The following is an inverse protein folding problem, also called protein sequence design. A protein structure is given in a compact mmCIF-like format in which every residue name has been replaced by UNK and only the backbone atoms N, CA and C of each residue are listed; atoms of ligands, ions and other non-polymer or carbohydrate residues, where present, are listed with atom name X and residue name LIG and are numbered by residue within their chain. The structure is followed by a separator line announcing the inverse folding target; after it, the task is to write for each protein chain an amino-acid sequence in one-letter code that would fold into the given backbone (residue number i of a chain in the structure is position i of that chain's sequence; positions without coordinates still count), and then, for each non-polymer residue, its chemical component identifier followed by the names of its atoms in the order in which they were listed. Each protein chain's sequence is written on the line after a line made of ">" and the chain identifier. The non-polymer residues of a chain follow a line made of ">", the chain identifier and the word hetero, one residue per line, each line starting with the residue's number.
data_IF_015172221775
#
_entry.id   IF_015172221775
#
_cell.length_a   1.000
_cell.length_b   1.000
_cell.length_c   1.000
_cell.angle_alpha   90.00
_cell.angle_beta   90.00
_cell.angle_gamma   90.00
#
_symmetry.space_group_name_H-M   'P 1'
#
loop_
_entity.id
_entity.type
_entity.pdbx_description
1 polymer ?
#
# COMPACT_ATOMS: atom_id res chain seq x y z
N UNK A 1 5.59 24.09 -92.12
CA UNK A 1 6.56 23.40 -91.13
C UNK A 1 7.30 24.72 -91.28
N UNK A 2 7.27 25.34 -90.20
CA UNK A 2 7.77 26.61 -89.32
C UNK A 2 8.08 26.56 -87.86
N UNK A 3 9.07 26.59 -87.55
CA UNK A 3 9.31 27.08 -86.06
C UNK A 3 10.91 28.24 -86.01
N UNK A 4 11.15 29.13 -85.76
CA UNK A 4 11.96 30.06 -84.89
C UNK A 4 11.47 30.71 -83.85
N UNK A 5 12.61 29.97 -82.94
CA UNK A 5 12.90 30.23 -81.46
C UNK A 5 12.47 32.00 -80.90
N UNK A 6 11.88 32.70 -80.37
CA UNK A 6 12.09 33.92 -79.43
C UNK A 6 11.84 33.71 -77.85
N UNK A 7 12.64 33.94 -77.26
CA UNK A 7 12.64 33.87 -75.95
C UNK A 7 11.62 34.96 -75.42
N UNK A 8 11.07 34.75 -73.90
CA UNK A 8 10.70 35.81 -73.58
C UNK A 8 11.08 35.28 -71.57
N UNK A 9 11.96 36.11 -71.59
CA UNK A 9 12.11 36.09 -69.73
C UNK A 9 10.83 36.91 -69.04
N UNK A 10 10.28 36.38 -67.86
CA UNK A 10 9.30 36.41 -67.03
C UNK A 10 10.34 36.86 -65.41
N UNK A 11 10.80 38.04 -65.23
CA UNK A 11 10.49 37.63 -63.83
C UNK A 11 10.03 37.96 -62.64
N UNK A 12 10.27 36.89 -61.60
CA UNK A 12 9.56 37.18 -60.34
C UNK A 12 9.91 37.61 -59.06
N UNK A 13 9.89 38.58 -58.64
CA UNK A 13 10.12 39.27 -57.83
C UNK A 13 9.89 38.88 -55.90
N UNK A 14 10.92 38.86 -54.76
CA UNK A 14 11.15 38.54 -53.91
C UNK A 14 10.42 39.02 -53.05
N UNK A 15 9.25 38.86 -51.96
CA UNK A 15 8.63 38.96 -50.99
C UNK A 15 9.24 38.47 -49.94
N UNK A 16 9.84 39.46 -49.20
CA UNK A 16 9.85 39.20 -47.62
C UNK A 16 8.91 39.60 -46.50
N UNK A 17 8.41 38.14 -46.27
CA UNK A 17 7.40 38.75 -44.72
C UNK A 17 7.76 38.42 -44.09
N UNK A 18 7.99 39.20 -42.43
CA UNK A 18 8.57 39.11 -40.87
C UNK A 18 6.76 38.39 -40.44
N UNK A 19 6.66 37.06 -40.33
CA UNK A 19 5.66 36.71 -39.29
C UNK A 19 6.16 36.87 -37.68
N UNK A 20 5.46 37.01 -37.17
CA UNK A 20 5.89 37.33 -35.73
C UNK A 20 5.39 36.14 -35.30
N UNK A 21 6.27 35.30 -34.40
CA UNK A 21 5.55 33.91 -33.95
C UNK A 21 5.84 34.51 -32.49
N UNK A 22 5.01 34.25 -31.82
CA UNK A 22 3.80 34.67 -30.09
C UNK A 22 3.91 33.31 -29.80
N UNK A 23 4.72 32.65 -30.39
CA UNK A 23 4.25 31.08 -29.56
C UNK A 23 4.65 30.80 -28.14
N UNK A 24 2.92 31.04 -27.06
CA UNK A 24 3.06 31.01 -26.04
C UNK A 24 3.18 29.42 -25.35
N UNK A 25 4.43 29.00 -24.91
CA UNK A 25 5.00 28.06 -24.39
C UNK A 25 4.12 27.56 -23.44
N UNK A 26 3.31 26.99 -23.91
CA UNK A 26 2.09 25.45 -22.88
C UNK A 26 3.67 24.51 -22.44
N UNK A 27 3.68 25.01 -21.01
CA UNK A 27 4.32 24.18 -20.67
C UNK A 27 3.97 22.41 -20.57
N UNK A 28 4.53 21.67 -21.62
CA UNK A 28 4.42 19.92 -21.46
C UNK A 28 4.62 19.63 -20.43
N UNK A 29 3.96 19.47 -19.27
CA UNK A 29 4.05 18.45 -17.97
C UNK A 29 4.81 16.84 -18.59
N UNK A 30 5.94 16.68 -17.80
CA UNK A 30 6.96 15.74 -18.73
C UNK A 30 5.97 14.32 -18.36
N UNK A 31 4.79 13.64 -18.49
CA UNK A 31 4.43 12.57 -18.72
C UNK A 31 5.00 11.53 -19.02
N UNK A 32 6.09 11.76 -19.90
CA UNK A 32 6.94 10.63 -20.68
C UNK A 32 7.86 9.53 -20.19
N UNK A 33 8.27 10.03 -18.29
CA UNK A 33 9.13 9.67 -18.22
C UNK A 33 9.06 8.87 -16.77
N UNK A 34 7.37 8.18 -16.49
CA UNK A 34 7.24 7.52 -15.54
C UNK A 34 7.35 5.77 -15.94
N UNK A 35 7.76 5.33 -14.58
CA UNK A 35 7.83 4.16 -14.84
C UNK A 35 6.61 3.25 -14.92
N UNK A 36 6.16 2.45 -15.89
CA UNK A 36 5.36 1.43 -15.79
C UNK A 36 5.34 0.52 -14.82
N UNK A 37 4.44 0.08 -13.59
CA UNK A 37 4.58 -0.91 -12.62
C UNK A 37 3.16 -1.99 -12.84
N UNK A 38 2.85 -1.51 -13.88
CA UNK A 38 1.42 -2.43 -14.01
C UNK A 38 1.64 -3.81 -13.93
N UNK A 39 1.31 -4.80 -12.87
CA UNK A 39 1.45 -6.09 -12.90
C UNK A 39 2.85 -6.32 -12.13
N UNK A 40 3.56 -5.62 -12.27
CA UNK A 40 5.49 -5.69 -11.69
C UNK A 40 5.14 -6.44 -10.60
N UNK A 41 6.18 -7.69 -10.22
CA UNK A 41 6.56 -7.77 -8.93
C UNK A 41 8.09 -6.86 -8.75
N UNK A 42 8.32 -6.99 -7.44
CA UNK A 42 9.48 -5.78 -7.29
C UNK A 42 10.30 -7.18 -7.19
N UNK A 43 11.68 -6.45 -7.05
CA UNK A 43 12.76 -6.92 -6.78
C UNK A 43 13.89 -6.25 -6.07
N UNK A 44 13.79 -4.65 -5.74
CA UNK A 44 14.53 -3.92 -4.77
C UNK A 44 14.22 -4.31 -3.34
N UNK A 45 15.67 -4.48 -2.86
CA UNK A 45 16.25 -4.68 -1.24
C UNK A 45 16.28 -3.68 -0.83
N UNK A 46 16.47 -2.72 -0.92
CA UNK A 46 17.19 -1.57 -0.60
C UNK A 46 15.96 -0.71 0.13
N UNK A 47 16.73 -0.91 1.79
CA UNK A 47 15.97 -0.44 3.31
C UNK A 47 15.77 1.36 2.94
N UNK A 48 16.29 1.70 2.54
CA UNK A 48 16.15 3.73 2.76
C UNK A 48 14.80 3.42 1.04
N UNK A 49 14.07 4.73 1.63
CA UNK A 49 12.98 5.05 0.70
C UNK A 49 13.51 5.59 -0.31
N UNK A 50 14.85 6.96 -0.26
CA UNK A 50 15.03 7.45 -1.10
C UNK A 50 16.01 6.73 -2.57
N UNK A 51 15.87 5.02 -2.17
CA UNK A 51 16.37 4.59 -2.86
C UNK A 51 15.26 3.99 -4.17
N UNK A 52 14.19 4.97 -3.57
CA UNK A 52 12.46 4.02 -4.83
C UNK A 52 12.14 5.87 -5.16
N UNK A 53 13.05 6.67 -5.72
CA UNK A 53 12.95 8.30 -6.10
C UNK A 53 12.46 7.73 -7.44
N UNK A 54 11.09 8.19 -7.93
CA UNK A 54 10.95 8.19 -9.30
C UNK A 54 9.30 8.50 -9.56
N UNK A 55 9.07 8.40 -10.75
CA UNK A 55 7.42 8.71 -10.91
C UNK A 55 6.98 7.41 -11.26
N UNK A 56 5.76 6.56 -10.94
CA UNK A 56 5.53 5.17 -11.28
C UNK A 56 3.72 5.54 -11.61
N UNK A 57 4.10 5.09 -12.33
CA UNK A 57 2.17 4.82 -13.32
C UNK A 57 1.94 3.02 -13.19
N UNK A 58 0.53 2.85 -13.10
CA UNK A 58 0.23 1.73 -13.75
C UNK A 58 -1.38 1.70 -14.50
N UNK A 59 -1.54 1.33 -15.67
CA UNK A 59 -3.39 0.34 -15.71
C UNK A 59 -3.83 -0.28 -15.52
N UNK A 60 -4.76 -0.36 -14.48
CA UNK A 60 -5.56 -1.22 -14.39
C UNK A 60 -6.60 -1.51 -14.00
N UNK A 61 -8.03 -2.41 -13.92
CA UNK A 61 -9.12 -2.08 -13.86
C UNK A 61 -9.56 -2.77 -12.71
N UNK A 62 -10.96 -1.93 -12.38
CA UNK A 62 -11.90 -2.78 -11.69
C UNK A 62 -12.72 -3.62 -12.02
N UNK A 63 -12.19 -4.52 -12.04
CA UNK A 63 -13.18 -6.04 -12.57
C UNK A 63 -14.50 -6.17 -12.69
N UNK A 64 -15.20 -5.86 -11.50
CA UNK A 64 -16.31 -6.16 -11.52
C UNK A 64 -17.46 -5.14 -12.11
N UNK A 65 -16.70 -3.95 -11.87
CA UNK A 65 -17.28 -2.40 -12.42
C UNK A 65 -17.00 -2.51 -14.26
N UNK A 66 -15.93 -3.06 -14.57
CA UNK A 66 -15.38 -3.17 -15.97
C UNK A 66 -15.02 -2.11 -16.42
N UNK A 67 -14.37 -0.92 -15.25
CA UNK A 67 -13.53 -0.01 -15.06
C UNK A 67 -12.33 0.60 -15.16
N UNK A 68 -11.76 1.25 -16.32
CA UNK A 68 -10.16 1.37 -16.52
C UNK A 68 -10.11 2.13 -15.10
N UNK A 69 -8.58 2.12 -14.82
CA UNK A 69 -8.16 3.42 -13.89
C UNK A 69 -6.21 3.71 -14.40
N UNK A 70 -6.07 4.70 -14.06
CA UNK A 70 -4.64 4.91 -14.12
C UNK A 70 -3.87 4.81 -13.05
N UNK A 71 -3.19 4.29 -11.65
CA UNK A 71 -2.30 4.40 -11.12
C UNK A 71 -1.55 5.47 -11.40
N UNK A 72 -0.99 6.54 -10.09
CA UNK A 72 0.19 7.39 -10.60
C UNK A 72 0.85 7.40 -8.98
N UNK A 73 1.62 7.09 -8.68
CA UNK A 73 2.83 6.88 -7.39
C UNK A 73 4.05 7.72 -7.88
N UNK A 74 4.62 8.62 -6.96
CA UNK A 74 5.93 9.37 -7.01
C UNK A 74 6.43 8.95 -5.77
N UNK A 75 7.61 9.07 -5.67
CA UNK A 75 8.57 9.09 -4.38
C UNK A 75 9.65 10.04 -4.51
N UNK A 76 9.46 11.04 -3.98
CA UNK A 76 10.54 12.28 -4.15
C UNK A 76 11.04 12.06 -2.33
N UNK A 77 12.21 13.03 -2.37
CA UNK A 77 13.20 13.04 -0.95
C UNK A 77 13.24 14.49 -0.92
N UNK A 78 12.89 15.57 0.18
CA UNK A 78 13.17 16.57 1.11
C UNK A 78 13.99 16.32 1.97
N UNK A 79 15.00 17.38 2.28
CA UNK A 79 15.67 16.95 3.64
C UNK A 79 16.07 15.50 4.39
N UNK A 80 15.79 15.13 5.13
CA UNK A 80 15.48 13.98 5.91
C UNK A 80 14.11 13.14 5.59
N UNK A 81 13.51 13.40 4.74
CA UNK A 81 12.42 13.27 4.43
C UNK A 81 11.91 12.36 3.03
N UNK A 82 11.64 11.03 2.66
CA UNK A 82 10.85 10.74 1.31
C UNK A 82 9.46 11.00 1.51
N UNK A 83 8.97 11.77 0.64
CA UNK A 83 7.64 12.02 0.44
C UNK A 83 7.10 11.27 -1.08
N UNK A 84 6.08 10.36 -0.46
CA UNK A 84 5.10 9.88 -1.41
C UNK A 84 4.10 10.19 -1.89
N UNK A 85 3.67 10.57 -2.99
CA UNK A 85 2.18 11.32 -3.37
C UNK A 85 1.95 10.26 -4.49
N UNK A 86 0.49 9.57 -4.36
CA UNK A 86 -0.38 8.86 -4.76
C UNK A 86 -1.84 9.39 -4.72
N UNK A 87 -2.10 8.77 -6.36
CA UNK A 87 -3.69 8.53 -6.54
C UNK A 87 -4.56 7.72 -5.60
N UNK A 88 -3.81 6.84 -4.96
CA UNK A 88 -4.56 5.38 -4.24
C UNK A 88 -4.81 4.61 -4.98
N UNK A 89 -4.74 4.20 -6.57
CA UNK A 89 -4.87 2.88 -7.13
C UNK A 89 -3.94 2.16 -7.36
N UNK A 90 -3.83 0.80 -7.30
CA UNK A 90 -2.94 -0.44 -7.20
C UNK A 90 -2.17 -0.08 -8.67
N UNK A 91 -1.21 -1.23 -8.38
CA UNK A 91 -0.18 -1.41 -9.62
C UNK A 91 -0.93 -3.04 -10.43
N UNK A 92 -1.76 -3.59 -9.90
CA UNK A 92 -2.80 -4.26 -10.34
C UNK A 92 -4.08 -4.74 -10.17
N UNK A 93 -5.01 -5.50 -11.38
CA UNK A 93 -5.93 -5.39 -10.86
C UNK A 93 -7.00 -5.56 -9.75
N UNK A 94 -7.97 -4.95 -9.55
CA UNK A 94 -8.74 -5.25 -8.35
C UNK A 94 -10.12 -5.71 -8.33
N UNK A 95 -10.81 -5.73 -7.24
CA UNK A 95 -12.40 -6.01 -6.96
C UNK A 95 -12.78 -7.12 -7.81
N UNK A 96 -12.01 -8.16 -7.91
CA UNK A 96 -12.36 -9.51 -8.60
C UNK A 96 -12.79 -10.69 -7.80
N UNK A 97 -13.28 -10.34 -6.90
CA UNK A 97 -14.04 -11.35 -5.73
C UNK A 97 -15.59 -11.41 -6.27
N UNK A 98 -15.83 -12.42 -6.39
CA UNK A 98 -17.62 -13.49 -6.34
C UNK A 98 -18.43 -11.91 -6.37
N UNK A 99 -18.05 -11.45 -4.87
CA UNK A 99 -19.18 -10.05 -4.90
C UNK A 99 -18.56 -8.88 -4.93
N UNK A 100 -19.07 -7.92 -5.64
CA UNK A 100 -18.78 -6.78 -6.05
C UNK A 100 -18.31 -6.19 -4.31
N UNK A 101 -17.12 -4.84 -4.29
CA UNK A 101 -17.10 -4.09 -3.52
C UNK A 101 -18.28 -3.08 -3.07
N UNK A 102 -18.52 -3.07 -1.52
CA UNK A 102 -19.30 -2.34 -1.04
C UNK A 102 -19.17 -0.54 -1.51
N UNK A 103 -18.30 -0.72 -1.29
CA UNK A 103 -18.15 1.16 -1.76
C UNK A 103 -17.36 0.92 -3.26
N UNK A 104 -17.60 1.95 -4.08
CA UNK A 104 -16.88 1.98 -5.59
C UNK A 104 -15.56 2.83 -5.28
N UNK A 105 -14.70 2.46 -5.80
CA UNK A 105 -12.96 2.75 -6.09
C UNK A 105 -13.05 4.10 -7.04
N UNK A 106 -12.43 4.87 -6.19
CA UNK A 106 -12.13 6.46 -6.88
C UNK A 106 -10.73 6.48 -6.77
N UNK A 107 -10.30 7.36 -7.48
CA UNK A 107 -8.79 8.21 -7.07
C UNK A 107 -9.10 9.13 -6.19
N UNK A 108 -8.07 8.90 -5.17
CA UNK A 108 -7.51 9.96 -3.60
C UNK A 108 -6.37 10.49 -4.12
N UNK A 109 -5.80 11.88 -3.92
CA UNK A 109 -5.01 11.88 -3.77
C UNK A 109 -4.52 12.35 -2.12
N UNK A 110 -3.04 11.95 -2.23
CA UNK A 110 -3.14 11.86 -0.60
C UNK A 110 -1.47 11.54 -0.62
N UNK A 111 -0.88 12.53 0.22
CA UNK A 111 0.87 12.42 0.63
C UNK A 111 0.94 11.70 1.75
N UNK A 112 1.83 11.34 1.46
CA UNK A 112 2.59 10.70 3.05
C UNK A 112 4.25 10.63 2.92
N UNK A 113 4.89 10.89 3.89
CA UNK A 113 6.23 10.77 4.69
C UNK A 113 6.63 9.86 5.34
N UNK A 114 8.19 9.77 5.05
CA UNK A 114 8.65 9.05 6.22
C UNK A 114 10.34 9.38 6.41
N UNK A 115 10.43 9.08 7.57
CA UNK A 115 11.87 9.24 7.56
C UNK A 115 12.87 8.78 6.88
N UNK A 116 14.13 8.73 5.97
CA UNK A 116 15.43 8.54 5.82
C UNK A 116 15.90 7.47 6.50
N UNK A 117 16.04 7.90 8.08
CA UNK A 117 16.91 7.54 8.60
C UNK A 117 15.99 6.72 10.00
N UNK A 118 15.19 5.56 9.97
CA UNK A 118 13.81 5.15 10.85
C UNK A 118 15.20 4.89 11.99
N UNK A 119 14.34 5.17 13.25
CA UNK A 119 14.91 4.66 14.49
C UNK A 119 13.87 3.97 15.41
N UNK A 120 14.63 2.80 16.54
CA UNK A 120 13.74 2.74 17.48
C UNK A 120 13.46 2.92 18.19
N UNK A 121 12.18 3.55 18.62
CA UNK A 121 11.99 4.38 19.69
C UNK A 121 12.04 3.30 20.89
N UNK A 122 12.06 3.91 22.24
CA UNK A 122 12.27 3.03 23.84
C UNK A 122 11.07 2.02 24.04
N UNK A 123 10.02 2.64 23.20
CA UNK A 123 8.62 1.47 23.70
C UNK A 123 7.72 1.36 21.85
N UNK A 124 6.91 0.52 21.75
CA UNK A 124 6.06 0.60 20.63
C UNK A 124 4.98 1.36 20.45
N UNK A 125 4.91 1.29 19.62
CA UNK A 125 3.27 2.58 19.50
C UNK A 125 2.66 1.64 18.96
N UNK A 126 1.29 1.53 19.49
CA UNK A 126 -0.05 0.32 18.98
C UNK A 126 -0.43 1.28 17.94
N UNK A 127 -1.19 0.06 17.23
CA UNK A 127 -2.21 0.38 15.68
C UNK A 127 -3.20 1.30 16.11
N UNK A 128 -3.85 2.15 15.39
CA UNK A 128 -4.99 2.82 15.49
C UNK A 128 -6.09 2.96 14.53
N UNK A 129 -6.88 3.28 14.84
CA UNK A 129 -8.36 3.51 13.53
C UNK A 129 -7.87 5.15 13.14
N UNK A 130 -6.79 5.94 13.36
CA UNK A 130 -6.56 7.53 13.37
C UNK A 130 -5.60 7.54 12.68
N UNK A 131 -4.67 6.28 12.39
CA UNK A 131 -3.58 6.83 11.67
C UNK A 131 -3.17 5.09 10.66
N UNK A 132 -3.33 5.44 9.59
CA UNK A 132 -2.57 4.18 8.36
C UNK A 132 -1.51 3.44 8.57
N UNK A 133 -1.53 2.82 8.62
CA UNK A 133 -0.07 2.06 9.07
C UNK A 133 0.95 2.11 7.81
N UNK A 134 1.15 1.91 7.23
CA UNK A 134 2.22 1.99 5.95
C UNK A 134 1.41 2.17 4.11
N UNK A 135 2.72 2.67 3.47
CA UNK A 135 2.22 2.65 2.34
C UNK A 135 2.96 1.93 1.16
N UNK A 136 2.46 1.20 0.26
CA UNK A 136 3.14 0.46 -0.48
C UNK A 136 4.13 0.86 -1.72
N UNK A 137 4.80 0.65 -2.67
CA UNK A 137 5.27 0.64 -3.57
C UNK A 137 4.58 0.82 -4.82
N UNK A 138 3.42 0.54 -4.86
CA UNK A 138 2.33 0.35 -6.03
C UNK A 138 1.06 2.19 -5.20
N UNK A 139 1.80 2.88 -4.28
CA UNK A 139 0.48 3.96 -3.93
C UNK A 139 -0.08 3.51 -3.28
N UNK A 140 -0.66 2.43 -2.64
CA UNK A 140 -1.52 2.17 -1.82
C UNK A 140 -1.39 1.59 -0.76
N UNK A 141 -2.45 2.33 -0.02
CA UNK A 141 -2.04 2.33 2.01
C UNK A 141 -2.24 1.31 2.47
N UNK A 142 -1.31 0.54 3.59
CA UNK A 142 -2.09 -0.54 4.38
C UNK A 142 -2.97 -0.24 5.52
N UNK A 143 -3.88 -0.42 5.78
CA UNK A 143 -4.95 0.20 7.19
C UNK A 143 -5.37 -1.80 7.79
N UNK A 144 -4.84 -2.10 8.48
CA UNK A 144 -5.07 -3.36 9.00
C UNK A 144 -6.44 -3.56 9.68
N UNK A 145 -6.68 -2.37 10.45
CA UNK A 145 -7.99 -2.07 11.52
C UNK A 145 -9.07 -2.12 10.63
N UNK A 146 -10.06 -3.04 11.23
CA UNK A 146 -11.23 -2.66 11.07
C UNK A 146 -12.32 -2.11 12.23
N UNK A 147 -13.02 -0.59 11.59
CA UNK A 147 -13.57 -0.34 12.99
C UNK A 147 -14.69 -0.74 13.32
N UNK A 148 -14.91 -2.38 12.93
CA UNK A 148 -15.91 -3.41 13.32
C UNK A 148 -15.58 -4.22 14.68
N UNK A 149 -16.58 -4.37 15.61
CA UNK A 149 -15.73 -4.97 16.77
C UNK A 149 -17.15 -6.02 17.08
N UNK A 150 -17.21 -6.86 18.05
CA UNK A 150 -18.41 -7.36 18.04
C UNK A 150 -19.30 -6.38 19.43
N UNK A 151 -20.66 -6.41 19.47
CA UNK A 151 -21.19 -5.63 20.52
C UNK A 151 -21.65 -4.19 20.31
N UNK A 152 -21.25 -3.59 18.80
CA UNK A 152 -20.78 -2.23 18.11
C UNK A 152 -21.80 -2.46 17.21
N UNK A 153 -22.98 -1.43 17.16
CA UNK A 153 -23.71 -1.54 15.92
C UNK A 153 -24.36 -2.80 14.81
N UNK A 154 -23.98 -2.76 13.87
CA UNK A 154 -24.04 -4.46 13.50
C UNK A 154 -22.88 -5.14 13.36
N UNK A 155 -21.79 -4.67 13.96
CA UNK A 155 -20.77 -5.62 14.19
C UNK A 155 -19.57 -5.17 12.83
N UNK A 156 -19.46 -4.45 12.01
CA UNK A 156 -18.90 -4.04 10.67
C UNK A 156 -18.39 -2.93 10.53
N UNK A 157 -18.94 -1.91 11.38
CA UNK A 157 -18.10 -0.30 11.50
C UNK A 157 -18.87 0.21 13.05
N UNK A 158 -18.34 1.07 12.83
CA UNK A 158 -18.52 2.26 14.31
C UNK A 158 -17.95 1.75 15.36
N UNK A 159 -17.24 0.87 15.70
CA UNK A 159 -16.12 0.65 16.92
C UNK A 159 -15.16 1.64 16.55
N UNK A 160 -14.94 2.52 17.38
CA UNK A 160 -14.50 3.68 16.99
C UNK A 160 -13.18 3.91 18.69
N UNK A 161 -13.76 3.56 19.31
CA UNK A 161 -12.99 3.07 20.92
C UNK A 161 -11.80 1.64 20.85
N UNK A 162 -10.70 2.13 21.00
CA UNK A 162 -9.43 1.30 20.96
C UNK A 162 -9.37 -0.09 22.04
N UNK A 163 -10.28 0.40 23.28
CA UNK A 163 -10.54 -0.17 24.20
C UNK A 163 -11.77 -0.98 24.30
N UNK A 164 -12.23 -0.97 22.95
CA UNK A 164 -13.31 -2.06 22.56
C UNK A 164 -12.78 -3.63 22.34
N UNK A 165 -12.89 -4.77 22.93
CA UNK A 165 -12.39 -5.93 22.86
C UNK A 165 -13.34 -6.29 21.85
N UNK A 166 -12.76 -7.58 20.88
CA UNK A 166 -13.32 -7.98 19.74
C UNK A 166 -13.43 -7.59 18.90
N UNK A 167 -12.34 -6.66 18.33
CA UNK A 167 -12.13 -6.34 17.16
C UNK A 167 -12.14 -7.32 15.87
N UNK A 168 -12.84 -7.45 15.10
CA UNK A 168 -12.97 -8.13 13.72
C UNK A 168 -11.46 -7.96 13.02
N UNK A 169 -11.00 -9.69 12.94
CA UNK A 169 -9.64 -9.74 11.87
C UNK A 169 -10.22 -9.09 10.43
N UNK A 170 -9.87 -8.66 9.52
CA UNK A 170 -10.39 -8.27 8.08
C UNK A 170 -10.54 -9.35 7.68
N UNK A 171 -8.76 -9.97 8.18
CA UNK A 171 -8.46 -11.57 7.00
C UNK A 171 -9.12 -12.53 7.30
N UNK A 172 -9.61 -12.46 8.51
CA UNK A 172 -10.52 -14.07 8.42
C UNK A 172 -11.47 -14.49 7.78
N UNK A 173 -12.06 -15.26 7.25
CA UNK A 173 -12.77 -15.82 6.49
C UNK A 173 -13.67 -15.63 7.33
N UNK A 174 -14.37 -15.58 8.60
CA UNK A 174 -15.37 -15.50 9.15
C UNK A 174 -16.16 -14.14 9.25
N UNK A 175 -15.09 -13.18 9.30
CA UNK A 175 -15.31 -11.69 9.61
C UNK A 175 -16.12 -10.80 8.63
N UNK A 176 -15.84 -11.82 7.39
CA UNK A 176 -16.91 -11.01 6.07
C UNK A 176 -16.80 -9.81 6.11
N UNK A 177 -15.53 -9.06 6.07
CA UNK A 177 -15.01 -7.99 5.24
C UNK A 177 -15.03 -7.84 4.00
N UNK A 178 -14.35 -8.92 2.85
CA UNK A 178 -15.16 -8.95 1.75
C UNK A 178 -14.03 -8.46 1.11
N UNK A 179 -12.53 -9.00 1.36
CA UNK A 179 -11.26 -8.29 0.48
C UNK A 179 -11.47 -8.87 -0.75
N UNK A 180 -10.69 -8.20 -2.14
CA UNK A 180 -10.07 -9.17 -3.17
C UNK A 180 -9.44 -10.43 -2.78
N UNK A 181 -8.78 -10.77 -4.01
CA UNK A 181 -7.63 -11.73 -3.83
C UNK A 181 -6.50 -11.07 -3.53
N UNK A 182 -6.14 -9.75 -3.33
CA UNK A 182 -5.36 -9.07 -3.12
C UNK A 182 -5.30 -8.73 -1.40
N UNK A 183 -6.14 -8.86 -0.69
CA UNK A 183 -6.39 -8.58 0.33
C UNK A 183 -6.93 -7.65 0.97
N UNK A 184 -7.70 -6.56 -0.07
CA UNK A 184 -7.86 -4.97 -0.16
C UNK A 184 -9.61 -5.27 -0.30
N UNK A 185 -9.91 -3.66 0.05
CA UNK A 185 -11.34 -3.49 0.01
C UNK A 185 -10.73 -1.72 -0.48
N UNK A 186 -12.35 -0.86 -0.87
CA UNK A 186 -12.41 0.52 -0.87
C UNK A 186 -13.42 1.10 0.64
N UNK A 187 -12.59 2.13 0.98
CA UNK A 187 -13.24 2.46 1.97
C UNK A 187 -14.79 3.65 1.79
N UNK A 188 -15.44 4.00 2.27
CA UNK A 188 -16.96 4.46 2.02
C UNK A 188 -16.86 5.94 0.94
N UNK A 189 -15.05 6.95 1.31
CA UNK A 189 -14.61 7.34 0.19
C UNK A 189 -13.89 7.31 -0.88
N UNK A 190 -13.89 6.33 -0.98
CA UNK A 190 -13.50 5.16 -2.53
C UNK A 190 -11.59 5.31 -2.21
N UNK A 191 -10.85 5.06 -1.28
CA UNK A 191 -9.46 5.17 -1.06
C UNK A 191 -9.55 3.27 -1.28
N UNK A 192 -8.77 2.97 -2.15
CA UNK A 192 -8.65 1.26 -1.91
C UNK A 192 -7.41 1.16 -0.76
N UNK A 193 -7.39 0.44 -0.44
CA UNK A 193 -6.38 -0.17 0.54
C UNK A 193 -6.52 -1.93 1.46
N UNK A 194 -5.53 -1.95 1.75
CA UNK A 194 -5.04 -3.32 2.51
C UNK A 194 -5.67 -3.55 3.93
N UNK A 195 -5.91 -5.05 4.03
CA UNK A 195 -5.71 -5.43 5.39
C UNK A 195 -4.65 -6.54 5.36
N UNK A 196 -3.99 -7.24 4.71
CA UNK A 196 -3.33 -7.98 4.54
C UNK A 196 -2.22 -8.09 3.19
N UNK A 197 -1.63 -9.44 3.18
CA UNK A 197 -0.72 -9.60 2.21
C UNK A 197 -0.71 -8.77 0.94
N UNK A 198 -0.37 -7.58 0.54
CA UNK A 198 -0.65 -7.19 -1.17
C UNK A 198 0.11 -7.97 -2.29
N UNK A 199 -0.06 -9.77 -2.42
CA UNK A 199 0.10 -10.76 -2.76
C UNK A 199 0.73 -10.11 -4.48
N UNK A 200 0.10 -9.35 -4.94
CA UNK A 200 0.68 -8.59 -6.03
C UNK A 200 2.22 -8.27 -6.20
N UNK A 201 2.78 -7.81 -5.17
CA UNK A 201 3.93 -6.97 -4.83
C UNK A 201 5.36 -7.86 -4.74
N UNK A 202 5.14 -9.20 -4.69
CA UNK A 202 6.43 -9.65 -4.53
C UNK A 202 6.41 -11.28 -4.73
N UNK A 203 6.95 -12.49 -4.69
CA UNK A 203 6.86 -13.50 -4.85
C UNK A 203 6.19 -14.67 -3.80
N UNK A 204 5.57 -14.86 -3.61
CA UNK A 204 4.79 -15.44 -2.59
C UNK A 204 4.97 -17.28 -2.42
N UNK A 205 5.49 -17.78 -3.37
CA UNK A 205 5.87 -19.13 -3.67
C UNK A 205 7.00 -19.35 -3.98
N UNK A 206 7.75 -18.94 -4.88
CA UNK A 206 9.10 -19.34 -4.56
C UNK A 206 9.98 -19.08 -3.49
N UNK A 207 10.78 -19.67 -3.03
CA UNK A 207 11.95 -19.41 -1.69
C UNK A 207 12.90 -18.21 -2.65
N UNK A 208 12.44 -17.17 -2.77
CA UNK A 208 13.21 -16.00 -3.43
C UNK A 208 13.54 -14.91 -2.30
N UNK A 209 14.56 -14.61 -1.37
CA UNK A 209 14.84 -13.53 -0.55
C UNK A 209 13.72 -11.98 -0.67
N UNK A 210 12.77 -12.36 -0.36
CA UNK A 210 11.85 -11.14 -0.91
C UNK A 210 12.23 -9.49 -0.79
N UNK A 211 11.88 -8.95 -2.15
CA UNK A 211 11.97 -7.46 -1.77
C UNK A 211 10.94 -6.34 -0.53
N UNK A 212 12.10 -4.95 -0.81
CA UNK A 212 11.01 -4.07 0.00
C UNK A 212 9.70 -3.67 -0.73
N UNK A 213 8.74 -4.11 0.06
CA UNK A 213 7.34 -3.53 -0.92
C UNK A 213 6.56 -2.76 -0.45
N UNK A 214 7.30 -1.47 0.45
CA UNK A 214 6.80 -0.62 0.93
C UNK A 214 7.03 -0.12 2.68
N UNK A 215 7.05 0.89 3.49
CA UNK A 215 7.83 1.63 4.44
C UNK A 215 6.34 2.04 5.43
N UNK A 216 6.56 1.34 6.59
CA UNK A 216 5.65 2.03 7.59
C UNK A 216 5.68 3.39 7.56
N UNK A 217 4.60 3.67 8.69
CA UNK A 217 4.58 5.21 9.32
C UNK A 217 5.87 5.52 9.81
N UNK A 218 6.31 4.75 10.56
CA UNK A 218 7.74 4.76 11.15
C UNK A 218 9.00 4.88 10.49
N UNK A 219 8.95 4.37 9.51
CA UNK A 219 9.92 4.10 8.25
C UNK A 219 11.07 3.11 7.70
N UNK A 220 10.46 2.03 8.70
CA UNK A 220 11.29 1.01 8.42
C UNK A 220 10.60 0.53 7.35
N UNK A 221 11.40 0.02 6.28
CA UNK A 221 10.96 -0.96 5.06
C UNK A 221 10.09 -2.62 5.76
N UNK A 222 9.05 -2.25 4.80
CA UNK A 222 8.58 -3.76 4.99
C UNK A 222 8.67 -4.65 3.64
N UNK A 223 9.02 -6.05 4.17
CA UNK A 223 9.48 -7.08 3.26
C UNK A 223 8.26 -8.08 2.81
N UNK A 224 8.37 -8.62 1.80
CA UNK A 224 7.60 -9.85 1.50
C UNK A 224 8.35 -11.09 2.44
N UNK A 225 7.42 -12.19 2.72
CA UNK A 225 7.08 -13.12 2.98
C UNK A 225 8.64 -13.85 3.28
N UNK A 226 10.11 -13.94 2.29
CA UNK A 226 11.20 -14.69 2.50
C UNK A 226 12.12 -14.15 2.47
N UNK A 227 13.06 -14.42 3.61
CA UNK A 227 14.34 -14.25 3.64
C UNK A 227 15.45 -15.03 3.43
N UNK A 228 16.62 -14.16 3.93
CA UNK A 228 17.75 -15.61 3.83
C UNK A 228 18.24 -16.25 5.25
N UNK A 229 18.23 -16.85 5.68
CA UNK A 229 18.17 -17.95 6.78
C UNK A 229 19.23 -18.63 7.21
N UNK A 230 20.71 -17.55 7.06
CA UNK A 230 21.93 -18.37 6.82
C UNK A 230 22.16 -19.27 5.84
N UNK A 231 21.75 -18.47 4.55
CA UNK A 231 22.12 -19.69 3.33
C UNK A 231 20.77 -20.18 2.52
N UNK A 232 19.56 -20.68 4.11
CA UNK A 232 18.62 -21.04 3.34
C UNK A 232 17.56 -19.86 2.90
N UNK A 233 16.86 -19.77 2.17
CA UNK A 233 15.56 -19.13 1.69
C UNK A 233 14.38 -19.83 2.23
N UNK A 234 13.71 -18.79 3.15
CA UNK A 234 12.20 -19.93 3.68
C UNK A 234 11.48 -18.06 3.61
N UNK A 235 10.35 -18.78 4.39
CA UNK A 235 9.03 -17.51 4.72
C UNK A 235 9.64 -17.02 6.04
N UNK A 236 9.65 -15.79 6.46
CA UNK A 236 9.01 -15.71 8.12
C UNK A 236 8.19 -16.10 8.71
N UNK A 237 8.46 -16.77 10.07
CA UNK A 237 7.03 -17.07 10.81
C UNK A 237 6.93 -16.10 11.84
N UNK A 238 5.49 -16.11 11.71
CA UNK A 238 5.32 -14.92 12.90
C UNK A 238 5.06 -15.57 14.22
N UNK A 239 5.24 -15.09 15.17
CA UNK A 239 5.05 -15.10 16.86
C UNK A 239 4.33 -15.56 17.64
N UNK A 240 3.07 -14.98 16.46
CA UNK A 240 1.66 -14.92 17.00
C UNK A 240 0.88 -16.70 16.05
N UNK A 241 0.15 -17.10 18.01
CA UNK A 241 -0.56 -18.07 17.78
C UNK A 241 -2.23 -18.17 18.04
N UNK A 242 -2.88 -18.91 17.51
CA UNK A 242 -4.52 -18.44 17.64
C UNK A 242 -4.34 -19.40 19.22
N UNK A 243 -5.19 -18.50 20.43
CA UNK A 243 -5.39 -19.05 21.81
C UNK A 243 -6.29 -20.67 21.43
N UNK A 244 -5.63 -21.29 22.34
CA UNK A 244 -7.08 -22.37 22.69
C UNK A 244 -7.99 -22.54 23.68
N UNK A 245 -9.34 -23.07 22.87
CA UNK A 245 -10.39 -23.33 24.27
C UNK A 245 -11.76 -22.26 23.57
N UNK A 246 -12.36 -21.93 24.71
CA UNK A 246 -13.61 -21.09 24.49
C UNK A 246 -13.08 -19.98 25.25
N UNK A 247 -13.60 -18.62 24.22
CA UNK A 247 -13.15 -16.89 24.37
C UNK A 247 -13.74 -16.61 25.82
N UNK A 248 -12.91 -16.12 26.35
CA UNK A 248 -12.60 -15.29 28.25
C UNK A 248 -13.77 -14.29 27.92
N UNK A 249 -14.06 -13.58 28.63
CA UNK A 249 -14.99 -12.20 28.70
C UNK A 249 -13.75 -11.32 29.34
N UNK A 250 -14.15 -10.26 27.87
CA UNK A 250 -13.32 -8.78 28.80
C UNK A 250 -13.63 -7.93 28.77
N UNK A 251 -13.66 -7.23 29.93
CA UNK A 251 -14.47 -5.72 29.94
C UNK A 251 -15.90 -6.44 30.14
N UNK A 252 -16.47 -7.07 30.68
CA UNK A 252 -17.91 -7.25 30.31
C UNK A 252 -18.41 -7.77 29.08
N UNK A 253 -17.62 -8.41 28.15
CA UNK A 253 -18.11 -8.65 26.73
C UNK A 253 -17.42 -10.05 26.20
N UNK A 254 -18.05 -10.50 25.63
CA UNK A 254 -18.03 -11.68 25.60
C UNK A 254 -18.73 -12.57 24.14
N UNK A 255 -18.05 -12.67 23.01
CA UNK A 255 -18.97 -12.93 21.43
C UNK A 255 -19.13 -14.36 22.09
N UNK A 256 -18.68 -15.26 22.55
CA UNK A 256 -19.25 -16.56 22.68
C UNK A 256 -18.31 -17.56 21.99
N UNK A 257 -18.28 -18.90 21.89
CA UNK A 257 -17.69 -19.56 21.00
C UNK A 257 -16.41 -19.42 21.50
N UNK A 258 -15.38 -20.73 20.43
CA UNK A 258 -13.42 -20.85 20.73
C UNK A 258 -13.32 -19.53 20.10
N UNK A 259 -11.79 -19.35 20.24
CA UNK A 259 -10.83 -19.03 19.80
C UNK A 259 -10.71 -19.49 18.07
N UNK A 260 -10.77 -18.83 17.20
CA UNK A 260 -11.32 -19.17 15.78
C UNK A 260 -10.47 -18.26 14.94
N UNK A 261 -10.14 -17.16 14.98
CA UNK A 261 -9.48 -16.13 14.42
C UNK A 261 -10.25 -15.41 13.74
N UNK A 262 -11.53 -15.47 14.22
CA UNK A 262 -13.18 -14.07 13.47
C UNK A 262 -12.50 -12.41 14.25
N UNK A 263 -11.68 -12.76 15.54
CA UNK A 263 -11.13 -11.43 16.15
C UNK A 263 -10.08 -11.20 16.29
N UNK A 264 -8.75 -10.11 16.24
CA UNK A 264 -7.64 -9.85 16.82
C UNK A 264 -7.39 -10.20 18.02
N UNK A 265 -8.39 -10.47 18.89
CA UNK A 265 -7.97 -11.31 20.32
C UNK A 265 -8.09 -12.13 20.28
N UNK A 266 -8.14 -12.99 19.47
CA UNK A 266 -8.16 -14.79 19.50
C UNK A 266 -6.67 -14.94 19.16
N UNK A 267 -5.41 -14.31 18.87
CA UNK A 267 -4.52 -14.48 18.71
C UNK A 267 -3.65 -14.00 20.11
N UNK A 268 -2.40 -14.62 20.36
CA UNK A 268 -1.72 -14.13 21.81
C UNK A 268 0.09 -13.86 20.74
N UNK A 269 0.68 -13.24 20.94
CA UNK A 269 1.71 -13.12 20.95
C UNK A 269 2.36 -13.92 21.87
N UNK A 270 3.48 -14.72 21.36
CA UNK A 270 3.74 -15.74 22.09
C UNK A 270 5.72 -15.57 21.72
N UNK A 271 6.63 -14.84 22.76
CA UNK A 271 8.27 -14.55 22.47
C UNK A 271 9.18 -15.79 21.72
N UNK A 272 9.58 -15.53 20.97
CA UNK A 272 10.62 -16.77 20.71
C UNK A 272 9.74 -17.90 19.56
N UNK A 273 8.14 -17.87 19.39
CA UNK A 273 7.54 -18.99 19.27
C UNK A 273 7.79 -19.06 17.00
N UNK A 274 8.05 -17.63 16.62
CA UNK A 274 8.40 -17.55 15.52
C UNK A 274 10.36 -16.56 15.18
N UNK A 275 9.77 -16.21 13.72
CA UNK A 275 10.93 -15.17 13.81
C UNK A 275 10.69 -14.05 14.12
N UNK A 276 10.05 -13.33 13.77
CA UNK A 276 9.42 -12.13 14.20
C UNK A 276 8.86 -11.51 15.65
N UNK A 277 8.79 -10.30 16.10
CA UNK A 277 9.13 -9.55 17.07
C UNK A 277 7.60 -9.15 17.51
N UNK A 278 7.16 -8.75 18.57
CA UNK A 278 5.32 -8.41 18.73
C UNK A 278 5.15 -7.32 17.68
N UNK A 279 5.77 -7.20 17.00
CA UNK A 279 5.06 -6.16 15.78
C UNK A 279 5.46 -6.18 14.62
N UNK A 280 5.92 -7.56 14.65
CA UNK A 280 5.75 -8.38 13.83
C UNK A 280 6.92 -8.20 12.38
N UNK A 281 8.04 -8.15 13.24
CA UNK A 281 9.39 -7.43 12.57
C UNK A 281 10.85 -7.96 12.91
N UNK A 282 11.87 -8.17 12.28
CA UNK A 282 12.86 -8.65 12.64
C UNK A 282 13.87 -8.16 12.27
N UNK A 283 15.52 -7.62 12.90
CA UNK A 283 16.40 -7.15 12.34
C UNK A 283 17.55 -8.23 11.65
N UNK A 284 17.72 -8.01 10.55
CA UNK A 284 18.52 -8.61 9.41
C UNK A 284 19.76 -7.74 9.10
N UNK A 285 21.09 -8.25 8.97
CA UNK A 285 22.30 -7.84 8.56
C UNK A 285 22.24 -6.50 9.27
N UNK A 286 21.63 -6.20 10.60
CA UNK A 286 21.63 -5.15 11.31
C UNK A 286 20.51 -3.67 10.44
N UNK A 287 19.66 -4.36 10.06
CA UNK A 287 18.40 -3.58 9.36
C UNK A 287 17.02 -4.33 9.92
N UNK A 288 16.38 -3.31 11.09
CA UNK A 288 15.60 -4.23 11.07
C UNK A 288 14.01 -3.58 10.25
N UNK A 289 13.19 -4.39 9.60
CA UNK A 289 12.08 -4.66 9.36
C UNK A 289 10.96 -4.97 9.30
N UNK A 290 9.51 -4.92 9.01
CA UNK A 290 8.50 -5.61 9.44
C UNK A 290 8.03 -6.66 8.07
N UNK A 291 7.99 -7.66 8.24
CA UNK A 291 7.58 -8.85 6.94
C UNK A 291 6.02 -9.23 6.72
N UNK A 292 5.87 -9.32 6.01
CA UNK A 292 4.37 -10.46 5.00
C UNK A 292 4.42 -11.38 6.01
N UNK A 293 3.52 -12.13 6.33
CA UNK A 293 3.43 -13.46 6.78
C UNK A 293 1.66 -14.14 6.52
N UNK A 294 2.11 -15.30 6.21
CA UNK A 294 0.55 -15.87 5.83
C UNK A 294 -0.01 -15.84 7.03
N UNK A 295 0.00 -16.04 8.09
CA UNK A 295 -0.85 -15.87 9.34
C UNK A 295 -0.83 -14.44 10.25
N UNK A 296 -1.56 -14.37 11.05
CA UNK A 296 -1.93 -13.16 12.13
C UNK A 296 -0.27 -12.54 12.33
N UNK A 297 0.06 -11.23 12.29
CA UNK A 297 -0.89 -10.09 12.02
C UNK A 297 -0.69 -9.79 10.93
N UNK A 298 -0.70 -10.69 10.00
CA UNK A 298 -0.19 -10.32 8.26
C UNK A 298 1.00 -9.23 7.66
N UNK A 299 1.18 -8.02 8.30
CA UNK A 299 1.73 -7.25 7.92
C UNK A 299 2.44 -6.69 9.06
N UNK A 300 1.73 -6.00 10.04
CA UNK A 300 2.82 -5.28 11.85
C UNK A 300 1.31 -5.63 12.76
N UNK A 301 1.93 -6.03 13.68
CA UNK A 301 1.37 -5.84 15.00
C UNK A 301 1.34 -4.72 15.58
N UNK A 302 2.31 -3.40 15.92
CA UNK A 302 2.70 -2.30 15.85
C UNK A 302 3.69 -1.90 15.39
N UNK A 303 4.06 -0.32 15.31
CA UNK A 303 5.35 0.23 15.22
C UNK A 303 6.02 0.46 15.89
N UNK A 304 7.70 -0.11 15.67
CA UNK A 304 8.91 -0.06 16.56
C UNK A 304 9.78 1.40 16.50
N UNK A 305 9.45 2.19 15.94
CA UNK A 305 9.76 3.75 15.96
C UNK A 305 8.53 4.60 16.16
N UNK A 306 8.42 5.48 15.77
CA UNK A 306 7.48 6.67 16.05
C UNK A 306 6.96 7.02 14.53
N UNK A 307 5.54 6.69 14.68
CA UNK A 307 5.23 7.17 13.45
C UNK A 307 4.58 8.61 12.50
N UNK A 308 5.45 8.31 11.80
CA UNK A 308 4.98 10.26 11.19
C UNK A 308 3.36 10.49 11.04
N UNK A 309 3.35 11.92 11.16
CA UNK A 309 1.77 12.58 11.41
C UNK A 309 1.10 12.58 9.84
N UNK A 310 2.00 12.40 8.90
CA UNK A 310 1.26 12.47 7.44
C UNK A 310 0.25 11.38 7.43
N UNK A 311 -0.07 10.38 7.98
CA UNK A 311 -0.44 9.27 8.12
C UNK A 311 -1.56 9.26 8.86
N UNK A 312 -2.04 10.17 9.65
CA UNK A 312 -2.70 10.62 10.64
C UNK A 312 -4.52 11.00 9.27
N UNK A 313 -5.52 9.96 9.40
CA UNK A 313 -6.05 9.67 8.98
C UNK A 313 -7.12 11.24 8.81
N UNK A 314 -7.35 12.31 7.95
CA UNK A 314 -8.40 12.64 8.08
C UNK A 314 -10.16 12.41 8.39
N UNK A 315 -9.93 13.84 9.09
CA UNK A 315 -11.69 13.33 9.86
C UNK A 315 -12.81 13.17 9.39
N UNK A 316 -13.35 11.89 8.76
CA UNK A 316 -14.77 12.39 7.91
C UNK A 316 -15.47 13.76 7.46
N UNK A 317 -15.40 14.35 6.78
CA UNK A 317 -15.88 15.79 6.58
C UNK A 317 -17.79 15.52 6.66
N UNK A 318 -18.14 15.84 8.28
CA UNK A 318 -19.55 15.43 8.08
C UNK A 318 -20.21 16.58 7.26
#
# INVERSE_FOLDING_TARGET
>A
MKLKYIYIIMLVLFLIGCSDNNSSERGQNNTSNAIDITDVILNKRTANCADYVNNYRSSVQDINRQKPFQGNFSVSVSGDRCIFTTNAIPNHNFNDGDIPFVNKVSEQTVTYEVTTNPQQASEKTELSLTKDNAIFLNGVKLDLLAAGCYGVGNGKIGCHDMEQPWRFDPMSSLSDFKTDSHNAHAQPDGTYHYHGSPVALFDSENAIVSPVIGFAADGFPIFGSYFDDNGTVRKAKSSYKLKEGDRQEVNGINPGGIYDGTYRDDYEYVAELGDLDECNGMTINGIYGYFVTDSYPWVMGCFKGTPDSSFNKQKPKN
#
